data_IF_258046478015
#
_entry.id   IF_258046478015
#
_cell.length_a   1.000
_cell.length_b   1.000
_cell.length_c   1.000
_cell.angle_alpha   90.00
_cell.angle_beta   90.00
_cell.angle_gamma   90.00
#
_symmetry.space_group_name_H-M   'P 1'
#
loop_
_entity.id
_entity.type
_entity.pdbx_description
1 polymer ?
#
# COMPACT_ATOMS: atom_id res chain seq x y z
N UNK A 1 9.29 -19.33 -14.63
CA UNK A 1 9.22 -19.21 -13.06
C UNK A 1 9.06 -17.84 -13.22
N UNK A 2 7.93 -16.94 -12.20
CA UNK A 2 7.95 -15.87 -12.04
C UNK A 2 8.58 -15.61 -10.44
N UNK A 3 9.58 -14.61 -10.88
CA UNK A 3 9.95 -13.93 -9.62
C UNK A 3 9.54 -12.83 -8.84
N UNK A 4 9.71 -12.72 -7.22
CA UNK A 4 9.07 -12.03 -6.69
C UNK A 4 9.66 -10.79 -7.27
N UNK A 5 10.89 -10.45 -7.55
CA UNK A 5 11.37 -9.16 -7.93
C UNK A 5 10.88 -9.13 -9.48
N UNK A 6 10.55 -9.59 -10.28
CA UNK A 6 9.76 -9.16 -11.45
C UNK A 6 8.84 -8.37 -11.93
N UNK A 7 8.11 -7.87 -10.75
CA UNK A 7 6.90 -7.00 -10.51
C UNK A 7 7.19 -5.85 -10.37
N UNK A 8 7.60 -4.86 -11.59
CA UNK A 8 8.31 -3.42 -11.66
C UNK A 8 6.83 -2.56 -11.09
N UNK A 9 6.62 -1.45 -10.43
CA UNK A 9 5.78 -0.39 -10.13
C UNK A 9 5.15 -0.16 -11.48
N UNK A 10 5.86 -0.30 -12.63
CA UNK A 10 5.22 -0.32 -13.98
C UNK A 10 3.99 -1.18 -14.39
N UNK A 11 4.70 -2.17 -13.89
CA UNK A 11 4.16 -3.99 -14.54
C UNK A 11 2.81 -3.48 -13.34
N UNK A 12 2.80 -3.13 -12.02
CA UNK A 12 1.67 -3.28 -10.86
C UNK A 12 0.62 -2.02 -11.16
N UNK A 13 0.90 -0.97 -11.80
CA UNK A 13 0.29 0.12 -12.60
C UNK A 13 -0.82 -0.38 -13.25
N UNK A 14 0.23 -1.76 -14.27
CA UNK A 14 -1.01 -1.98 -15.46
C UNK A 14 -1.25 -3.33 -15.36
N UNK A 15 -1.46 -3.99 -13.59
CA UNK A 15 -2.10 -5.12 -13.76
C UNK A 15 -3.81 -4.45 -12.37
N UNK A 16 -3.32 -3.06 -11.65
CA UNK A 16 -4.51 -2.27 -11.09
C UNK A 16 -5.27 -1.80 -12.30
N UNK A 17 -4.91 -1.27 -13.33
CA UNK A 17 -5.42 -0.71 -14.40
C UNK A 17 -6.71 -1.80 -14.94
N UNK A 18 -5.87 -2.92 -15.44
CA UNK A 18 -6.86 -3.87 -15.46
C UNK A 18 -8.01 -4.01 -15.11
N UNK A 19 -7.57 -4.32 -13.37
CA UNK A 19 -8.31 -4.91 -12.61
C UNK A 19 -9.79 -4.21 -12.46
N UNK A 20 -9.35 -2.19 -12.49
CA UNK A 20 -10.59 -1.68 -12.63
C UNK A 20 -11.50 -1.98 -13.77
N UNK A 21 -10.57 -2.08 -15.21
CA UNK A 21 -11.66 -1.93 -16.14
C UNK A 21 -12.55 -3.24 -15.60
N UNK A 22 -11.41 -4.63 -15.62
CA UNK A 22 -12.26 -6.00 -15.58
C UNK A 22 -13.16 -5.97 -14.60
N UNK A 23 -13.38 -5.42 -13.34
CA UNK A 23 -13.62 -5.31 -11.93
C UNK A 23 -14.02 -4.53 -11.73
N UNK A 24 -15.22 -3.43 -12.08
CA UNK A 24 -15.27 -2.08 -11.80
C UNK A 24 -15.91 -1.70 -10.60
N UNK A 25 -16.62 -2.45 -9.89
CA UNK A 25 -17.49 -3.00 -8.46
C UNK A 25 -15.92 -3.54 -7.39
N UNK A 26 -15.29 -4.28 -7.82
CA UNK A 26 -14.09 -4.58 -6.94
C UNK A 26 -13.06 -3.85 -5.96
N UNK A 27 -12.89 -3.91 -4.78
CA UNK A 27 -12.31 -2.79 -3.60
C UNK A 27 -11.18 -3.41 -4.17
N UNK A 28 -10.16 -2.45 -4.27
CA UNK A 28 -8.56 -2.26 -4.51
C UNK A 28 -8.34 -1.74 -3.36
N UNK A 29 -6.84 -2.77 -2.64
CA UNK A 29 -6.55 -1.89 -1.41
C UNK A 29 -4.85 -1.78 -2.03
N UNK A 30 -4.90 -0.65 -1.34
CA UNK A 30 -3.24 -0.20 -1.34
C UNK A 30 -2.74 0.04 0.18
N UNK A 31 -1.62 -0.82 0.56
CA UNK A 31 -0.77 -0.43 1.67
C UNK A 31 -0.04 0.31 1.93
N UNK A 32 1.02 0.43 3.03
CA UNK A 32 2.55 0.99 3.35
C UNK A 32 3.14 0.21 2.87
N UNK A 33 3.59 -1.12 1.99
CA UNK A 33 4.47 -1.53 1.59
C UNK A 33 4.61 -0.58 -0.10
N UNK A 34 4.38 -0.15 -0.41
CA UNK A 34 4.52 0.61 -1.49
C UNK A 34 4.48 2.20 -0.96
N UNK A 35 5.74 2.34 -1.97
CA UNK A 35 6.46 4.08 -1.51
C UNK A 35 4.94 4.97 -1.87
N UNK A 36 5.08 6.42 -1.28
CA UNK A 36 4.52 7.37 -1.10
C UNK A 36 4.19 7.90 -2.74
N UNK A 37 5.03 8.15 -3.79
CA UNK A 37 4.28 8.59 -5.08
C UNK A 37 3.86 7.49 -5.93
N UNK A 38 3.86 6.34 -5.68
CA UNK A 38 3.20 5.56 -5.96
C UNK A 38 1.44 5.16 -5.32
N UNK A 39 1.76 5.34 -4.34
CA UNK A 39 0.47 5.26 -3.73
C UNK A 39 -0.02 6.57 -4.00
N UNK A 40 0.38 7.85 -3.68
CA UNK A 40 -0.41 9.40 -4.31
C UNK A 40 -0.87 9.11 -5.55
N UNK A 41 -0.81 8.54 -6.85
CA UNK A 41 -0.92 8.18 -8.09
C UNK A 41 -2.00 7.26 -8.00
N UNK A 42 -1.98 5.60 -7.62
CA UNK A 42 -2.44 4.77 -7.64
C UNK A 42 -4.07 5.08 -7.55
N UNK A 43 -4.24 6.20 -6.03
CA UNK A 43 -5.52 6.66 -5.41
C UNK A 43 -6.44 7.33 -6.47
N UNK A 44 -5.72 8.04 -7.45
CA UNK A 44 -6.29 8.68 -8.59
C UNK A 44 -6.79 7.62 -9.69
N UNK A 45 -6.35 6.70 -10.03
CA UNK A 45 -6.63 5.71 -10.79
C UNK A 45 -7.65 4.82 -10.55
N UNK A 46 -7.52 4.04 -9.57
CA UNK A 46 -8.21 2.66 -8.67
C UNK A 46 -8.03 2.12 -7.77
N UNK A 47 -7.44 2.80 -6.81
CA UNK A 47 -7.72 2.33 -5.40
C UNK A 47 -8.59 2.97 -4.50
N UNK A 48 -9.17 1.95 -3.78
CA UNK A 48 -10.57 2.25 -3.27
C UNK A 48 -10.60 2.05 -1.72
N UNK A 49 -9.16 1.83 -1.23
CA UNK A 49 -8.41 1.95 -0.08
C UNK A 49 -7.61 1.82 0.48
N UNK A 50 -7.14 2.45 1.37
CA UNK A 50 -5.36 2.72 1.65
C UNK A 50 -5.27 2.42 3.23
N UNK A 51 -4.00 1.34 3.31
CA UNK A 51 -3.69 1.57 4.66
C UNK A 51 -3.05 3.00 5.15
N UNK A 52 -3.30 3.42 6.52
CA UNK A 52 -2.36 4.72 6.95
C UNK A 52 -2.13 4.78 8.57
N UNK A 53 -0.90 5.56 8.76
CA UNK A 53 -0.51 5.44 10.00
C UNK A 53 -0.04 4.08 10.49
N UNK A 54 0.84 2.65 9.75
CA UNK A 54 0.84 1.67 9.92
C UNK A 54 1.83 1.42 10.77
N UNK A 55 1.46 0.29 12.00
CA UNK A 55 2.47 0.04 12.62
C UNK A 55 2.34 -1.93 12.50
N UNK A 56 3.63 -2.17 12.17
CA UNK A 56 3.84 -3.98 11.33
C UNK A 56 4.86 -4.58 12.72
N UNK A 57 5.01 -3.86 13.99
CA UNK A 57 5.34 -5.09 15.06
C UNK A 57 4.73 -5.14 16.40
N UNK A 58 4.99 -6.18 16.51
CA UNK A 58 3.99 -7.09 17.85
C UNK A 58 3.90 -5.81 18.61
N UNK A 59 2.33 -5.28 19.01
CA UNK A 59 2.19 -4.59 20.46
C UNK A 59 2.58 -2.97 20.36
N UNK A 60 2.93 -2.48 19.43
CA UNK A 60 3.50 -1.40 18.90
C UNK A 60 2.43 -0.12 19.05
N UNK A 61 0.73 -0.94 18.55
CA UNK A 61 0.40 -0.02 19.26
C UNK A 61 0.05 0.86 21.00
N UNK A 62 0.51 -0.29 21.77
CA UNK A 62 0.54 -0.56 22.90
C UNK A 62 2.02 0.11 24.11
N UNK A 63 2.84 0.65 22.95
CA UNK A 63 4.50 1.19 23.16
C UNK A 63 5.30 -0.19 23.51
N UNK A 64 4.58 -1.60 23.40
CA UNK A 64 5.22 -2.11 23.79
C UNK A 64 6.02 -3.08 22.49
N UNK A 65 6.93 -2.78 22.03
CA UNK A 65 7.48 -3.22 20.75
C UNK A 65 8.39 -4.22 20.80
N UNK A 66 7.74 -5.47 20.75
CA UNK A 66 8.05 -6.86 20.95
C UNK A 66 8.85 -7.53 19.37
N UNK A 67 9.62 -7.97 19.26
CA UNK A 67 9.88 -8.52 17.82
C UNK A 67 10.15 -7.63 17.08
N UNK A 68 10.48 -8.11 15.52
CA UNK A 68 10.70 -7.25 14.38
C UNK A 68 9.26 -7.60 13.83
N UNK A 69 9.65 -6.33 12.72
CA UNK A 69 8.45 -5.88 11.95
C UNK A 69 7.98 -7.31 11.06
N UNK A 70 6.76 -6.99 10.15
CA UNK A 70 5.95 -8.31 9.51
C UNK A 70 6.85 -7.85 8.33
N UNK A 71 7.36 -6.73 7.54
CA UNK A 71 7.48 -6.37 6.55
C UNK A 71 8.20 -4.73 6.80
N UNK A 72 8.83 -4.00 5.48
CA UNK A 72 9.55 -2.88 6.12
C UNK A 72 8.33 -2.02 5.60
N UNK A 73 8.18 -0.83 6.18
CA UNK A 73 7.22 -0.05 5.83
C UNK A 73 7.68 1.30 4.72
N UNK A 74 7.08 1.16 3.51
CA UNK A 74 7.72 1.87 2.31
C UNK A 74 6.80 3.60 2.19
N UNK A 75 5.85 3.98 3.29
CA UNK A 75 5.34 5.32 3.82
C UNK A 75 5.16 4.81 5.20
N UNK A 76 5.50 6.00 5.94
CA UNK A 76 5.55 5.70 7.45
C UNK A 76 4.52 7.08 7.76
N UNK A 77 4.00 7.78 6.72
CA UNK A 77 2.88 9.28 6.73
C UNK A 77 1.82 8.89 8.08
N UNK A 78 1.58 9.75 8.58
CA UNK A 78 0.27 9.54 9.56
C UNK A 78 -0.89 9.40 8.48
N UNK A 79 -2.08 9.35 9.87
CA UNK A 79 -3.36 9.17 8.97
C UNK A 79 -3.58 10.78 8.14
N UNK A 80 -3.07 11.94 9.33
CA UNK A 80 -3.46 13.02 8.97
C UNK A 80 -2.69 13.82 7.42
N UNK A 81 -1.63 13.21 7.35
CA UNK A 81 -0.94 13.39 6.32
C UNK A 81 -1.50 13.01 4.67
N UNK A 82 -2.09 11.57 5.13
CA UNK A 82 -2.34 10.56 4.05
C UNK A 82 -4.19 11.34 3.73
N UNK A 83 -4.44 12.21 4.99
CA UNK A 83 -5.98 12.62 4.69
C UNK A 83 -5.65 13.82 4.23
N UNK A 84 -4.61 14.42 3.80
CA UNK A 84 -4.46 15.88 3.27
C UNK A 84 -4.19 15.97 1.91
N UNK A 85 -4.33 14.57 0.79
CA UNK A 85 -2.80 13.92 -0.37
C UNK A 85 -4.08 14.37 -1.24
#
# INVERSE_FOLDING_TARGET
KIHPKDVSEKRLLQVLCAYRLFLPFAGITISSRERVGFRDEVVKLGATKMSAGVSVGIGEHKGEKKGDGQFEISDERGVDEILAM
#
